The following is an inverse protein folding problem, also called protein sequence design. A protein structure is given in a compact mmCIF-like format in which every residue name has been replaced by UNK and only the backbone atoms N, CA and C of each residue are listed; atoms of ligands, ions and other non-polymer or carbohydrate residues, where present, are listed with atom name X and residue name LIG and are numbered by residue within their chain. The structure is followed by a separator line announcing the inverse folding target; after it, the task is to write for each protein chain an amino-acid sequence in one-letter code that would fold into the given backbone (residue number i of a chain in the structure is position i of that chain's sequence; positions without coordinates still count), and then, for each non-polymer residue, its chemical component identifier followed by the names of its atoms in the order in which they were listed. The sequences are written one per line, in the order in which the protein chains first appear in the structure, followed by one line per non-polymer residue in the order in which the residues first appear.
data_IF_604245895365
#
_entry.id   IF_604245895365
#
_cell.length_a   1.000
_cell.length_b   1.000
_cell.length_c   1.000
_cell.angle_alpha   90.00
_cell.angle_beta   90.00
_cell.angle_gamma   90.00
#
_symmetry.space_group_name_H-M   'P 1'
#
loop_
_entity.id
_entity.type
_entity.pdbx_description
1 polymer ?
#
# COMPACT_ATOMS: atom_id res chain seq x y z
N UNK A 1 12.01 14.95 4.40
CA UNK A 1 12.53 14.11 3.52
C UNK A 1 12.71 12.82 4.37
N UNK A 2 12.25 11.94 3.81
CA UNK A 2 12.58 10.22 4.68
C UNK A 2 14.49 10.54 4.24
N UNK A 3 14.76 9.39 5.83
CA UNK A 3 15.98 9.67 6.21
C UNK A 3 16.25 8.33 6.47
N UNK A 4 17.02 7.74 7.11
CA UNK A 4 18.10 6.78 7.79
C UNK A 4 19.33 7.54 8.79
N UNK A 5 18.79 6.78 9.87
CA UNK A 5 20.33 6.99 11.08
C UNK A 5 21.18 5.76 10.73
N UNK A 6 22.29 6.04 9.96
CA UNK A 6 23.54 5.11 10.40
C UNK A 6 24.93 5.85 10.99
N UNK A 7 25.90 4.94 11.58
CA UNK A 7 26.92 5.35 12.04
C UNK A 7 27.15 6.74 12.79
N UNK A 8 26.17 7.52 13.46
CA UNK A 8 25.96 8.21 14.16
C UNK A 8 25.62 9.57 13.28
N UNK A 9 25.30 9.19 11.80
CA UNK A 9 24.75 10.52 11.00
C UNK A 9 23.74 10.37 10.19
N UNK A 10 22.21 11.47 10.53
CA UNK A 10 21.37 10.62 10.02
C UNK A 10 21.39 11.11 8.13
N UNK A 11 21.08 10.75 6.98
CA UNK A 11 21.16 10.53 5.84
C UNK A 11 19.82 10.52 5.18
N UNK A 12 19.77 11.69 4.15
CA UNK A 12 18.88 11.66 3.03
C UNK A 12 19.40 11.17 2.16
N UNK A 13 18.03 10.60 1.26
CA UNK A 13 18.27 9.61 0.03
C UNK A 13 17.15 10.25 -0.88
N UNK A 14 16.69 10.94 -1.34
CA UNK A 14 15.92 11.40 -1.74
C UNK A 14 16.22 13.04 -2.12
N UNK A 15 16.69 13.12 -3.44
CA UNK A 15 16.53 14.73 -3.86
C UNK A 15 15.16 15.57 -3.81
N UNK A 16 15.44 16.59 -3.24
CA UNK A 16 15.07 17.94 -2.87
C UNK A 16 13.91 18.47 -4.23
N UNK A 17 15.64 18.78 -5.13
CA UNK A 17 15.06 19.79 -6.67
C UNK A 17 14.18 18.92 -7.33
N UNK A 18 14.19 17.62 -7.01
CA UNK A 18 13.04 17.39 -8.41
C UNK A 18 11.56 16.50 -7.67
N UNK A 19 11.36 17.88 -7.29
CA UNK A 19 10.25 18.20 -6.66
C UNK A 19 9.56 17.01 -5.32
N UNK A 20 10.41 16.51 -5.24
CA UNK A 20 10.23 16.02 -3.51
C UNK A 20 9.92 16.78 -2.48
N UNK A 21 9.20 16.78 -1.81
CA UNK A 21 8.50 18.12 -0.31
C UNK A 21 8.28 17.42 0.60
N UNK A 22 8.46 16.41 0.85
CA UNK A 22 8.17 14.98 2.22
C UNK A 22 8.27 13.64 1.89
N UNK A 23 8.27 12.91 3.22
CA UNK A 23 8.18 11.71 3.33
C UNK A 23 8.57 11.10 4.51
N UNK A 24 8.51 9.88 5.12
CA UNK A 24 8.69 9.07 5.88
C UNK A 24 9.26 7.40 5.48
N UNK A 25 10.36 7.01 6.01
CA UNK A 25 11.33 5.67 6.10
C UNK A 25 9.87 5.09 7.28
N UNK A 26 9.44 3.92 6.71
CA UNK A 26 8.51 2.98 7.42
C UNK A 26 8.97 1.87 8.52
N UNK A 27 9.61 1.19 7.19
CA UNK A 27 10.52 -0.35 7.65
C UNK A 27 11.52 -0.02 7.03
N UNK A 28 12.12 -0.95 8.04
CA UNK A 28 13.59 -1.85 6.77
C UNK A 28 13.78 -3.04 7.38
N UNK A 29 14.62 -4.15 6.11
CA UNK A 29 15.07 -5.48 6.41
C UNK A 29 16.57 -5.52 7.42
N UNK A 30 16.93 -6.27 7.46
CA UNK A 30 18.09 -7.35 7.66
C UNK A 30 19.32 -7.01 6.27
N UNK A 31 18.58 -6.50 5.18
CA UNK A 31 19.41 -6.36 4.12
C UNK A 31 19.78 -4.78 3.51
N UNK A 32 19.64 -4.03 5.05
CA UNK A 32 19.99 -2.46 5.03
C UNK A 32 18.96 -2.08 3.96
N UNK A 33 17.56 -2.77 3.31
CA UNK A 33 16.66 -1.90 2.41
C UNK A 33 15.20 -1.01 2.83
N UNK A 34 15.28 -0.03 3.06
CA UNK A 34 14.06 0.67 3.98
C UNK A 34 13.44 0.78 2.82
N UNK A 35 11.79 0.58 3.29
CA UNK A 35 10.72 0.93 2.62
C UNK A 35 10.14 2.15 3.09
N UNK A 36 8.87 2.72 2.29
CA UNK A 36 8.08 4.16 2.79
C UNK A 36 7.61 4.56 1.86
N UNK A 37 7.28 6.26 1.91
CA UNK A 37 6.80 6.88 1.02
C UNK A 37 7.71 8.20 1.04
N UNK A 38 7.60 8.86 -0.28
CA UNK A 38 7.76 10.65 -0.60
C UNK A 38 6.69 10.93 -0.76
N UNK A 39 6.92 12.38 -0.87
CA UNK A 39 5.69 12.99 -1.44
C UNK A 39 5.71 14.45 -2.45
N UNK A 40 5.45 13.42 -3.70
CA UNK A 40 5.92 14.71 -4.84
C UNK A 40 4.77 15.74 -5.53
N UNK A 41 4.79 16.81 -6.19
CA UNK A 41 3.93 17.52 -6.81
C UNK A 41 3.90 16.88 -8.33
N UNK A 42 2.50 15.91 -8.22
CA UNK A 42 1.63 15.26 -9.55
C UNK A 42 0.58 15.96 -10.21
N UNK A 43 0.64 16.75 -11.17
CA UNK A 43 -0.92 17.18 -11.76
C UNK A 43 -1.11 17.95 -11.02
N UNK A 44 -0.03 19.20 -10.22
CA UNK A 44 -0.90 19.95 -9.37
C UNK A 44 -1.08 19.28 -7.57
N UNK A 45 -1.49 18.43 -7.25
CA UNK A 45 -1.81 17.45 -6.26
C UNK A 45 -0.55 16.89 -5.69
N UNK A 46 -0.05 16.87 -4.60
CA UNK A 46 0.55 16.26 -3.40
C UNK A 46 0.16 14.93 -3.57
N UNK A 47 1.23 13.65 -3.84
CA UNK A 47 0.88 12.70 -3.89
C UNK A 47 1.68 11.91 -3.14
N UNK A 48 1.84 10.86 -2.36
CA UNK A 48 2.81 10.33 -1.71
C UNK A 48 3.10 8.54 -2.85
N UNK A 49 4.23 9.18 -2.85
CA UNK A 49 4.47 7.38 -3.82
C UNK A 49 5.43 6.55 -2.97
N UNK A 50 5.00 5.23 -2.77
CA UNK A 50 5.96 3.90 -2.28
C UNK A 50 7.50 4.48 -3.00
N UNK A 51 8.15 3.80 -2.04
CA UNK A 51 9.65 3.20 -2.38
C UNK A 51 10.25 2.74 -2.31
N UNK A 52 11.87 1.95 -2.35
CA UNK A 52 12.03 1.42 -1.76
C UNK A 52 13.81 2.04 -2.00
N UNK A 53 14.48 2.12 -1.05
CA UNK A 53 15.95 2.31 -0.82
C UNK A 53 16.98 1.75 -0.26
N UNK A 54 18.06 0.79 -1.35
CA UNK A 54 19.18 -0.20 -0.75
C UNK A 54 20.10 1.03 -0.43
N UNK A 55 20.67 0.95 1.15
CA UNK A 55 21.54 1.72 1.32
C UNK A 55 23.22 1.35 0.86
N UNK A 56 23.16 -0.35 0.46
CA UNK A 56 24.31 -0.66 0.15
C UNK A 56 25.09 0.05 -1.39
N UNK A 57 23.96 0.32 -2.16
CA UNK A 57 24.16 0.54 -3.33
C UNK A 57 23.66 2.20 -3.74
N UNK A 58 23.14 2.35 -2.46
CA UNK A 58 22.66 3.68 -2.41
C UNK A 58 21.31 4.49 -3.74
N UNK A 59 20.74 3.04 -3.92
CA UNK A 59 19.97 3.16 -5.31
C UNK A 59 18.36 3.51 -4.30
N UNK A 60 17.43 4.41 -5.14
CA UNK A 60 16.30 4.68 -4.63
C UNK A 60 15.65 4.65 -5.96
N UNK A 61 14.46 2.99 -5.68
CA UNK A 61 13.43 3.29 -7.03
C UNK A 61 12.13 3.32 -6.18
N UNK A 62 11.02 4.58 -6.95
CA UNK A 62 9.75 4.14 -7.04
C UNK A 62 9.09 3.44 -7.68
N UNK A 63 8.45 2.32 -7.52
CA UNK A 63 7.30 1.53 -8.23
C UNK A 63 6.54 2.17 -8.98
N UNK A 64 6.11 1.65 -9.88
CA UNK A 64 4.54 1.86 -10.49
C UNK A 64 3.48 1.21 -9.26
N UNK A 65 2.66 2.22 -9.25
CA UNK A 65 1.34 1.79 -8.34
C UNK A 65 0.28 1.57 -9.12
N UNK A 66 -0.74 1.99 -8.75
CA UNK A 66 -1.90 2.16 -9.13
C UNK A 66 -2.05 2.34 -10.73
N UNK A 67 -2.00 3.58 -10.71
CA UNK A 67 -1.98 4.83 -11.66
C UNK A 67 -1.22 5.78 -11.62
N UNK A 68 -0.47 6.81 -12.41
CA UNK A 68 0.52 8.08 -11.96
C UNK A 68 -0.11 8.40 -10.83
N UNK A 69 -1.11 9.35 -10.69
CA UNK A 69 -1.63 10.56 -9.58
C UNK A 69 -2.40 9.09 -8.27
N UNK A 70 -2.07 8.35 -8.33
CA UNK A 70 -2.40 7.51 -7.33
C UNK A 70 -1.20 7.66 -6.20
N UNK A 71 -1.75 8.05 -4.99
CA UNK A 71 -1.33 7.59 -3.80
C UNK A 71 -0.70 6.29 -3.24
N UNK A 72 0.34 5.78 -2.96
CA UNK A 72 1.05 4.42 -2.43
C UNK A 72 1.71 4.94 -0.88
N UNK A 73 1.81 3.86 -0.39
CA UNK A 73 2.67 3.51 1.03
C UNK A 73 3.14 1.98 1.05
N UNK A 74 4.72 2.33 1.38
CA UNK A 74 4.88 0.60 1.58
C UNK A 74 5.68 0.75 3.11
N UNK A 75 4.21 -0.16 3.79
CA UNK A 75 4.55 0.01 5.40
C UNK A 75 5.16 -1.02 5.75
N UNK A 76 5.85 -2.68 5.48
CA UNK A 76 6.55 -3.39 5.85
C UNK A 76 7.02 -3.68 4.71
N UNK A 77 8.03 -4.62 5.17
CA UNK A 77 9.19 -5.56 4.58
C UNK A 77 9.96 -6.51 4.76
N UNK A 78 10.41 -7.60 4.10
CA UNK A 78 10.80 -8.90 4.58
C UNK A 78 12.08 -8.81 4.49
N UNK A 79 12.70 -10.23 4.81
CA UNK A 79 14.32 -10.30 4.39
C UNK A 79 14.34 -11.15 2.94
N UNK A 80 13.06 -11.80 2.56
CA UNK A 80 13.13 -12.41 1.20
C UNK A 80 13.14 -10.51 0.49
N UNK A 81 12.62 -9.31 0.88
CA UNK A 81 12.68 -8.34 -0.01
C UNK A 81 10.88 -8.79 -0.86
N UNK A 82 10.03 -8.95 -0.35
CA UNK A 82 8.66 -8.89 -0.32
C UNK A 82 8.31 -7.39 0.29
N UNK A 83 7.76 -6.44 0.08
CA UNK A 83 7.25 -5.26 0.54
C UNK A 83 5.80 -5.27 0.57
N UNK A 84 5.15 -5.14 1.33
CA UNK A 84 3.33 -4.75 1.36
C UNK A 84 2.74 -3.66 1.97
N UNK A 85 1.78 -3.10 1.58
CA UNK A 85 1.33 -1.71 1.42
C UNK A 85 0.09 -1.60 0.77
N UNK A 86 -0.13 -0.57 1.05
CA UNK A 86 -1.88 0.19 0.20
C UNK A 86 -1.56 1.03 -0.87
N UNK A 87 -2.45 1.48 -1.82
CA UNK A 87 -2.19 2.71 -2.85
C UNK A 87 -3.77 3.13 -3.22
N UNK A 88 -4.11 4.26 -3.32
CA UNK A 88 -5.32 4.62 -3.63
C UNK A 88 -5.62 3.85 -5.37
N UNK A 89 -7.10 3.10 -5.84
CA UNK A 89 -7.63 2.60 -6.91
C UNK A 89 -8.69 3.47 -7.04
N UNK A 90 -9.25 4.48 -6.75
CA UNK A 90 -10.16 5.44 -7.16
C UNK A 90 -9.55 6.94 -7.70
N UNK A 91 -9.87 6.76 -8.70
CA UNK A 91 -9.93 8.16 -9.51
C UNK A 91 -10.69 9.32 -8.81
N UNK A 92 -11.47 9.40 -8.38
CA UNK A 92 -12.33 10.21 -8.02
C UNK A 92 -12.06 10.42 -6.09
N UNK A 93 -12.00 11.98 -5.97
CA UNK A 93 -11.81 12.75 -4.73
C UNK A 93 -12.87 12.15 -3.72
N UNK A 94 -14.07 12.04 -4.21
CA UNK A 94 -15.48 11.44 -3.42
C UNK A 94 -15.20 10.00 -2.89
N UNK A 95 -14.22 9.14 -3.40
CA UNK A 95 -13.99 7.48 -3.35
C UNK A 95 -12.63 7.30 -3.62
N UNK A 96 -11.95 7.79 -2.81
CA UNK A 96 -10.40 7.07 -3.19
C UNK A 96 -10.27 6.03 -1.82
N UNK A 97 -10.89 5.01 -2.28
CA UNK A 97 -10.72 3.48 -1.91
C UNK A 97 -9.33 3.04 -2.14
N UNK A 98 -8.92 2.76 -0.88
CA UNK A 98 -7.60 1.90 -1.03
C UNK A 98 -7.95 0.71 -0.68
N UNK A 99 -6.13 0.14 -2.02
CA UNK A 99 -6.38 -1.20 -1.95
C UNK A 99 -4.98 -1.79 -1.45
N UNK A 100 -5.01 -3.37 -0.68
CA UNK A 100 -3.70 -3.55 0.17
C UNK A 100 -2.65 -3.86 -1.59
N UNK A 101 -1.43 -4.30 -1.72
CA UNK A 101 -0.61 -4.30 -2.49
C UNK A 101 1.04 -4.85 -1.59
N UNK A 102 1.19 -6.54 -2.61
CA UNK A 102 2.05 -6.51 -2.59
C UNK A 102 3.59 -6.62 -3.49
N UNK A 103 4.73 -6.15 -3.37
CA UNK A 103 5.87 -6.30 -4.60
C UNK A 103 6.71 -6.32 -3.83
N UNK A 104 7.50 -6.78 -4.85
CA UNK A 104 9.01 -7.65 -5.03
C UNK A 104 9.98 -6.91 -5.47
N UNK A 105 10.95 -6.75 -4.54
CA UNK A 105 12.21 -5.78 -5.14
C UNK A 105 12.63 -6.50 -6.67
N UNK A 106 12.65 -5.27 -7.58
CA UNK A 106 13.25 -5.30 -8.95
C UNK A 106 12.05 -5.61 -9.96
N UNK A 107 10.83 -6.18 -9.45
CA UNK A 107 9.76 -5.76 -10.11
C UNK A 107 9.23 -4.28 -10.83
N UNK A 108 8.31 -4.76 -11.93
CA UNK A 108 8.31 -3.16 -12.68
C UNK A 108 6.87 -2.09 -11.91
N UNK A 109 5.88 -2.79 -10.87
CA UNK A 109 4.83 -2.65 -10.31
C UNK A 109 4.00 -3.44 -9.60
N UNK A 110 3.26 -2.79 -8.45
CA UNK A 110 2.93 -3.41 -7.31
C UNK A 110 1.53 -4.61 -7.99
N UNK A 111 1.70 -5.51 -6.69
CA UNK A 111 0.52 -6.75 -7.21
C UNK A 111 -0.56 -6.26 -6.02
N UNK A 112 -1.76 -6.59 -6.73
CA UNK A 112 -2.85 -6.23 -6.14
C UNK A 112 -2.94 -7.46 -4.79
N UNK A 113 -3.20 -7.69 -3.77
CA UNK A 113 -3.42 -8.13 -2.80
C UNK A 113 -4.75 -9.48 -3.10
N UNK A 114 -5.87 -8.12 -3.44
CA UNK A 114 -7.09 -8.84 -4.04
C UNK A 114 -7.22 -9.83 -5.32
N UNK A 115 -6.43 -9.50 -6.10
CA UNK A 115 -6.23 -10.46 -7.38
C UNK A 115 -5.48 -12.12 -6.97
N UNK A 116 -4.59 -11.88 -5.25
CA UNK A 116 -4.30 -13.09 -5.16
C UNK A 116 -5.68 -13.88 -4.37
N UNK A 117 -6.44 -13.21 -3.56
CA UNK A 117 -7.46 -13.77 -2.76
C UNK A 117 -8.22 -15.24 -2.82
N UNK A 118 -8.37 -16.08 -2.82
CA UNK A 118 -9.46 -16.72 -3.06
C UNK A 118 -10.73 -16.51 -3.85
N UNK A 119 -11.21 -17.06 -4.96
CA UNK A 119 -12.51 -16.74 -5.54
C UNK A 119 -13.53 -17.11 -4.49
N UNK A 120 -13.82 -18.39 -3.75
CA UNK A 120 -14.93 -18.72 -2.91
C UNK A 120 -14.30 -18.78 -1.57
N UNK A 121 -15.41 -18.55 -0.45
CA UNK A 121 -14.62 -19.02 1.13
C UNK A 121 -14.33 -20.37 0.97
N UNK A 122 -14.17 -20.75 2.69
CA UNK A 122 -13.94 -22.60 2.56
C UNK A 122 -15.53 -23.66 2.40
N UNK A 123 -16.07 -22.91 2.02
CA UNK A 123 -17.22 -23.95 1.59
C UNK A 123 -17.34 -24.16 0.42
N UNK A 124 -16.11 -23.41 -0.40
CA UNK A 124 -16.06 -23.72 -1.86
C UNK A 124 -17.34 -23.04 -2.70
N UNK A 125 -18.56 -22.41 -2.55
CA UNK A 125 -19.80 -22.28 -3.31
C UNK A 125 -20.18 -20.68 -2.66
N UNK A 126 -19.33 -20.02 -1.57
CA UNK A 126 -19.63 -18.70 -1.48
C UNK A 126 -18.99 -17.81 -1.90
N UNK A 127 -18.96 -17.07 -2.61
CA UNK A 127 -18.04 -16.04 -3.03
C UNK A 127 -17.21 -15.30 -1.75
N UNK A 128 -15.45 -15.11 -1.90
CA UNK A 128 -14.93 -14.79 -1.32
C UNK A 128 -15.50 -13.29 -0.63
N UNK A 129 -16.15 -12.95 0.54
CA UNK A 129 -16.23 -11.53 0.92
C UNK A 129 -15.68 -10.47 1.10
N UNK A 130 -14.01 -11.05 1.69
CA UNK A 130 -13.29 -9.35 1.76
C UNK A 130 -12.57 -9.32 0.82
N UNK A 131 -12.15 -7.89 1.08
CA UNK A 131 -11.51 -7.17 -0.39
C UNK A 131 -10.11 -6.74 0.97
N UNK A 132 -9.10 -6.74 0.61
CA UNK A 132 -8.00 -6.18 1.40
C UNK A 132 -7.71 -4.50 1.24
N UNK A 133 -8.04 -3.81 2.08
CA UNK A 133 -7.82 -2.44 1.52
C UNK A 133 -6.67 -2.04 2.34
N UNK A 134 -6.07 -2.54 3.09
CA UNK A 134 -4.68 -2.25 3.76
C UNK A 134 -3.54 -3.06 4.47
N UNK A 135 -2.40 -3.74 3.78
CA UNK A 135 -1.51 -4.61 4.67
C UNK A 135 -0.31 -3.83 5.32
N UNK A 136 -0.35 -4.16 6.30
CA UNK A 136 0.62 -3.18 7.15
C UNK A 136 1.66 -4.23 8.07
N UNK A 137 1.88 -5.27 8.11
CA UNK A 137 2.93 -6.29 8.11
C UNK A 137 2.97 -7.56 7.28
N UNK A 138 4.57 -7.97 6.96
CA UNK A 138 4.64 -8.55 6.55
C UNK A 138 5.71 -9.65 7.34
N UNK A 139 5.67 -10.99 7.38
CA UNK A 139 6.50 -11.90 8.27
C UNK A 139 7.73 -12.72 7.51
N UNK A 140 8.71 -13.17 7.46
CA UNK A 140 9.14 -14.42 6.34
C UNK A 140 9.03 -15.30 6.32
N UNK A 141 7.96 -15.55 6.79
CA UNK A 141 7.43 -16.65 5.57
C UNK A 141 5.86 -16.17 4.76
N UNK A 142 6.37 -15.03 4.37
CA UNK A 142 5.22 -14.26 4.01
C UNK A 142 3.81 -13.88 4.38
N UNK A 143 3.69 -14.26 5.41
CA UNK A 143 1.88 -14.39 5.77
C UNK A 143 1.93 -12.64 5.92
N UNK A 144 0.46 -12.30 5.82
CA UNK A 144 0.60 -10.72 5.55
C UNK A 144 -0.53 -10.15 6.74
N UNK A 145 -0.59 -9.16 7.51
CA UNK A 145 -1.62 -8.93 8.46
C UNK A 145 -1.64 -7.44 7.68
N UNK A 146 -3.40 -7.28 7.84
CA UNK A 146 -4.36 -6.05 7.26
C UNK A 146 -5.48 -5.70 7.50
N UNK A 147 -5.63 -5.07 6.92
CA UNK A 147 -7.39 -4.48 7.03
C UNK A 147 -8.18 -5.07 5.81
N UNK A 148 -9.07 -5.76 6.32
CA UNK A 148 -9.89 -6.31 5.18
C UNK A 148 -11.60 -5.65 5.30
N UNK A 149 -12.22 -4.95 4.38
CA UNK A 149 -13.67 -4.94 4.13
C UNK A 149 -14.54 -6.26 3.55
N UNK A 150 -15.98 -5.55 3.95
CA UNK A 150 -16.56 -6.89 3.38
C UNK A 150 -18.22 -5.65 3.69
N UNK A 151 -18.52 -5.90 2.44
CA UNK A 151 -19.94 -5.48 2.40
C UNK A 151 -21.00 -6.27 2.60
N UNK A 152 -21.90 -5.29 3.40
CA UNK A 152 -22.90 -5.62 4.13
C UNK A 152 -24.55 -5.17 3.92
N UNK A 153 -26.00 -5.90 4.45
CA UNK A 153 -26.72 -4.77 4.08
C UNK A 153 -26.66 -3.94 5.03
N UNK A 154 -27.26 -2.64 4.81
CA UNK A 154 -27.55 -1.54 5.76
C UNK A 154 -28.78 -1.68 6.75
N UNK A 155 -28.29 -1.45 7.88
CA UNK A 155 -29.59 -1.80 9.06
C UNK A 155 -30.16 -0.47 9.11
N UNK A 156 -31.38 -0.13 9.20
CA UNK A 156 -31.86 1.10 10.23
C UNK A 156 -31.40 0.98 11.77
N UNK A 157 -32.01 1.98 12.55
CA UNK A 157 -32.03 2.13 13.85
C UNK A 157 -32.61 1.33 14.82
N UNK A 158 -33.90 0.22 13.90
CA UNK A 158 -34.20 -0.68 14.81
C UNK A 158 -33.75 -2.34 14.43
N UNK A 159 -32.59 -1.94 13.08
CA UNK A 159 -31.92 -3.45 12.85
C UNK A 159 -32.64 -3.96 11.55
N UNK A 160 -33.69 -3.82 10.91
CA UNK A 160 -34.29 -3.53 9.86
C UNK A 160 -33.44 -3.45 8.61
N UNK A 161 -33.50 -4.50 7.64
CA UNK A 161 -32.37 -4.13 6.07
C UNK A 161 -33.51 -2.61 5.57
N UNK A 162 -32.52 -1.93 4.80
CA UNK A 162 -32.82 -0.72 4.77
C UNK A 162 -32.70 -1.13 2.74
N UNK A 163 -33.89 -1.35 2.12
CA UNK A 163 -34.45 -1.28 0.98
C UNK A 163 -34.37 -0.03 0.30
N UNK A 164 -33.84 0.35 -0.82
CA UNK A 164 -34.29 0.90 -1.88
C UNK A 164 -35.03 1.48 -2.42
N UNK A 165 -35.60 2.05 -3.12
CA UNK A 165 -37.16 2.05 -4.06
C UNK A 165 -37.23 1.20 -4.43
N UNK A 166 -36.69 0.19 -5.10
CA UNK A 166 -37.13 -0.97 -5.58
C UNK A 166 -37.56 -2.51 -4.69
N UNK A 167 -37.03 -1.79 -3.33
CA UNK A 167 -36.83 -3.03 -2.47
C UNK A 167 -35.78 -4.09 -2.63
N UNK A 168 -34.30 -3.65 -2.55
CA UNK A 168 -33.66 -3.97 -2.78
C UNK A 168 -32.78 -3.70 -2.32
#
# INVERSE_FOLDING_TARGET
MPVYFKDGAVTDFINQEDDWQAGKSIAINDNDVITGYATKRIEGTLRNKFFYHDIETGNTVFPTDYFSSSSSYGNDINNQGYIVGEGEVGVSDSSRLKEAFIYKIGEDKITNLNDLLPCYDTDGETDYAYSMVEATAINENNEIFGTATKTVEKLDSLGGVVTDINGE
#
